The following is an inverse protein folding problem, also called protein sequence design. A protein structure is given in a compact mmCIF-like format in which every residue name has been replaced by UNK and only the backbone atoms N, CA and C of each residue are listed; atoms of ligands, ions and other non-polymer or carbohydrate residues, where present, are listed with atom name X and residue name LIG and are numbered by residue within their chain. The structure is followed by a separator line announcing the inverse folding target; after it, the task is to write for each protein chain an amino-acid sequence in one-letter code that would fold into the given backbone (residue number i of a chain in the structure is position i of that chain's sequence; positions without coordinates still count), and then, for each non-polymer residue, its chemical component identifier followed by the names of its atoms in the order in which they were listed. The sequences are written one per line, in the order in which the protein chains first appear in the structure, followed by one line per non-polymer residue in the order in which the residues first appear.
data_IF_008514686585
#
_entry.id   IF_008514686585
#
_cell.length_a   1.000
_cell.length_b   1.000
_cell.length_c   1.000
_cell.angle_alpha   90.00
_cell.angle_beta   90.00
_cell.angle_gamma   90.00
#
_symmetry.space_group_name_H-M   'P 1'
#
loop_
_entity.id
_entity.type
_entity.pdbx_description
1 polymer ?
#
# COMPACT_ATOMS: atom_id res chain seq x y z
N UNK A 1 10.41 26.84 -13.97
CA UNK A 1 9.76 25.09 -13.95
C UNK A 1 9.66 24.40 -12.64
N UNK A 2 9.02 23.92 -12.31
CA UNK A 2 8.91 23.61 -10.41
C UNK A 2 8.66 22.04 -10.98
N UNK A 3 9.97 21.25 -10.12
CA UNK A 3 10.27 20.15 -9.47
C UNK A 3 9.24 19.81 -8.92
N UNK A 4 8.17 18.62 -9.95
CA UNK A 4 7.34 17.73 -9.09
C UNK A 4 8.16 16.87 -8.14
N UNK A 5 8.12 17.21 -7.00
CA UNK A 5 8.66 16.26 -6.10
C UNK A 5 7.62 15.02 -5.50
N UNK A 6 7.15 13.74 -6.37
CA UNK A 6 6.37 12.91 -6.15
C UNK A 6 7.05 12.03 -5.20
N UNK A 7 6.65 12.63 -3.18
CA UNK A 7 6.93 12.40 -1.92
C UNK A 7 5.61 11.11 -1.58
N UNK A 8 6.09 9.89 -1.84
CA UNK A 8 5.14 9.07 -1.63
C UNK A 8 5.59 8.66 0.09
N UNK A 9 4.64 9.06 0.98
CA UNK A 9 4.31 9.77 1.98
C UNK A 9 4.26 8.20 2.80
N UNK A 10 5.72 7.61 3.02
CA UNK A 10 5.62 6.22 3.65
C UNK A 10 4.75 6.40 4.85
N UNK A 11 4.72 5.27 5.93
CA UNK A 11 4.20 5.49 7.52
C UNK A 11 6.23 4.94 7.69
N UNK A 12 6.14 6.48 7.90
CA UNK A 12 8.13 6.06 8.64
C UNK A 12 7.89 6.24 10.47
N UNK A 13 8.97 5.34 10.69
CA UNK A 13 9.23 5.63 11.95
C UNK A 13 9.06 7.57 12.51
N UNK A 14 9.11 8.02 11.63
CA UNK A 14 9.05 9.16 12.06
C UNK A 14 7.93 9.98 12.04
N UNK A 15 6.97 9.67 11.03
CA UNK A 15 6.13 10.07 10.54
C UNK A 15 4.72 9.26 11.66
N UNK A 16 4.99 8.22 12.61
CA UNK A 16 4.52 7.81 13.41
C UNK A 16 4.55 8.94 14.83
N UNK A 17 6.32 9.57 14.83
CA UNK A 17 7.44 10.13 16.28
C UNK A 17 6.15 11.38 16.00
N UNK A 18 6.47 11.89 14.29
CA UNK A 18 5.93 13.55 14.22
C UNK A 18 4.40 13.46 15.28
N UNK A 19 3.50 12.39 14.46
CA UNK A 19 1.74 12.06 15.40
C UNK A 19 2.04 11.71 16.50
N UNK A 20 3.14 11.41 17.42
CA UNK A 20 3.40 11.47 18.78
C UNK A 20 3.68 12.78 19.01
N UNK A 21 4.65 13.53 18.84
CA UNK A 21 5.38 14.92 18.84
C UNK A 21 4.11 16.10 19.18
N UNK A 22 3.42 15.78 17.72
CA UNK A 22 2.11 16.77 17.56
C UNK A 22 1.18 16.90 19.07
N UNK A 23 1.43 16.23 19.67
CA UNK A 23 0.47 15.20 20.49
C UNK A 23 0.61 16.41 22.50
N UNK A 24 1.91 16.82 22.01
CA UNK A 24 2.75 17.64 23.23
C UNK A 24 2.70 19.10 22.81
N UNK A 25 2.90 19.35 21.59
CA UNK A 25 2.64 20.89 21.25
C UNK A 25 0.98 21.42 20.80
N UNK A 26 0.03 20.56 20.30
CA UNK A 26 -1.14 20.85 20.27
C UNK A 26 -2.16 20.70 20.76
N UNK A 27 -1.76 21.06 22.32
CA UNK A 27 -2.84 21.66 23.24
C UNK A 27 -3.59 22.87 22.91
N UNK A 28 -3.06 24.11 21.99
CA UNK A 28 -3.62 24.78 21.48
C UNK A 28 -4.71 24.72 20.29
N UNK A 29 -4.85 24.10 19.76
CA UNK A 29 -5.87 23.73 18.68
C UNK A 29 -6.75 22.89 18.60
N UNK A 30 -7.42 22.26 19.99
CA UNK A 30 -8.53 21.38 19.98
C UNK A 30 -9.98 22.08 19.34
N UNK A 31 -10.08 22.42 18.02
CA UNK A 31 -10.97 22.67 17.71
C UNK A 31 -11.60 21.97 16.37
N UNK A 32 -11.77 21.05 16.33
CA UNK A 32 -12.48 20.70 15.17
C UNK A 32 -12.67 18.78 14.96
N UNK A 33 -13.04 18.24 16.38
CA UNK A 33 -13.40 16.40 15.77
C UNK A 33 -14.18 15.82 17.20
N UNK A 34 -15.35 16.22 16.98
CA UNK A 34 -16.20 15.82 17.83
C UNK A 34 -16.03 15.02 19.38
N UNK A 35 -16.02 16.00 20.36
CA UNK A 35 -16.08 15.40 21.72
C UNK A 35 -17.15 14.67 22.15
N UNK A 36 -16.52 13.05 21.82
CA UNK A 36 -17.28 12.43 22.78
C UNK A 36 -17.58 12.81 23.77
N UNK A 37 -18.89 13.67 24.99
CA UNK A 37 -18.73 14.17 26.28
C UNK A 37 -18.77 12.38 26.93
N UNK A 38 -17.87 12.16 27.84
CA UNK A 38 -18.08 11.30 29.09
C UNK A 38 -17.38 10.13 29.51
N UNK A 39 -16.31 9.93 28.50
CA UNK A 39 -15.25 8.77 28.72
C UNK A 39 -13.62 9.80 29.85
N UNK A 40 -13.81 9.03 30.23
CA UNK A 40 -12.32 8.83 31.41
C UNK A 40 -11.22 9.13 30.21
N UNK A 41 -10.27 9.98 30.23
CA UNK A 41 -9.17 10.04 29.54
C UNK A 41 -8.24 8.79 29.14
N UNK A 42 -8.42 7.48 30.47
CA UNK A 42 -8.16 5.96 30.65
C UNK A 42 -8.71 4.81 29.78
N UNK A 43 -10.07 5.68 29.27
CA UNK A 43 -10.68 4.34 28.42
C UNK A 43 -10.36 4.72 26.44
N UNK A 44 -9.78 5.56 26.40
CA UNK A 44 -9.22 5.56 24.91
C UNK A 44 -7.90 5.46 24.66
N UNK A 45 -8.41 4.11 23.29
CA UNK A 45 -6.81 3.72 22.70
C UNK A 45 -6.82 4.30 21.11
N UNK A 46 -5.64 4.60 21.19
CA UNK A 46 -4.81 5.41 20.13
C UNK A 46 -4.95 4.67 19.23
N UNK A 47 -4.93 4.49 17.40
CA UNK A 47 -4.94 3.74 16.38
C UNK A 47 -4.11 5.02 15.56
N UNK A 48 -3.03 4.04 14.61
CA UNK A 48 -2.46 4.85 14.00
C UNK A 48 -3.19 4.34 12.44
N UNK A 49 -3.71 5.00 11.71
CA UNK A 49 -4.19 4.54 10.46
C UNK A 49 -3.68 5.01 9.04
N UNK A 50 -3.02 4.24 8.11
CA UNK A 50 -2.49 4.78 6.87
C UNK A 50 -3.22 4.29 5.58
N UNK A 51 -3.76 5.66 5.15
CA UNK A 51 -4.90 5.51 4.37
C UNK A 51 -3.53 5.44 2.62
N UNK A 52 -4.13 4.28 2.11
CA UNK A 52 -3.61 4.29 0.44
C UNK A 52 -4.36 4.73 -0.45
N UNK A 53 -4.27 5.73 -1.06
CA UNK A 53 -5.33 6.50 -1.93
C UNK A 53 -4.51 6.36 -3.39
N UNK A 54 -5.03 5.24 -4.12
CA UNK A 54 -4.43 5.17 -5.75
C UNK A 54 -4.55 6.04 -6.40
N UNK A 55 -6.21 6.34 -6.32
CA UNK A 55 -6.67 7.51 -7.09
C UNK A 55 -5.56 8.64 -7.31
N UNK A 56 -5.37 9.21 -6.09
CA UNK A 56 -4.74 10.28 -6.36
C UNK A 56 -3.10 10.31 -5.57
N UNK A 57 -2.91 8.85 -6.28
CA UNK A 57 -0.90 8.78 -6.11
C UNK A 57 -0.67 8.93 -4.48
N UNK A 58 -1.57 8.94 -3.38
CA UNK A 58 -1.37 9.83 -2.49
C UNK A 58 -1.45 8.90 -1.34
N UNK A 59 -0.91 8.77 -0.17
CA UNK A 59 -1.02 8.21 1.30
C UNK A 59 -0.86 9.54 2.28
N UNK A 60 -1.74 9.70 3.21
CA UNK A 60 -1.92 10.12 4.37
C UNK A 60 -1.65 9.13 5.91
N UNK A 61 -1.59 9.83 6.76
CA UNK A 61 -1.11 9.04 7.76
C UNK A 61 -2.19 9.72 8.97
N UNK A 62 -2.92 9.30 9.43
CA UNK A 62 -4.04 9.76 11.03
C UNK A 62 -3.46 8.94 12.16
N UNK A 63 -3.74 9.85 12.64
CA UNK A 63 -3.99 9.36 14.45
C UNK A 63 -5.07 9.52 14.68
N UNK A 64 -5.85 8.46 15.36
CA UNK A 64 -7.47 8.37 15.86
C UNK A 64 -7.45 7.77 17.02
N UNK A 65 -8.18 8.50 17.79
CA UNK A 65 -8.51 8.21 19.26
C UNK A 65 -9.85 7.47 19.58
N UNK A 66 -10.50 6.41 20.15
CA UNK A 66 -11.43 5.72 19.94
C UNK A 66 -11.60 4.53 21.63
N UNK A 67 -13.21 5.13 21.76
CA UNK A 67 -13.37 3.89 23.09
C UNK A 67 -12.96 2.26 23.08
N UNK A 68 -12.26 2.20 23.88
CA UNK A 68 -12.26 0.58 23.99
C UNK A 68 -13.57 -0.08 24.09
N UNK A 69 -12.84 -1.48 22.49
CA UNK A 69 -14.13 -1.74 22.49
C UNK A 69 -14.78 -1.19 20.80
N UNK A 70 -14.27 0.27 20.55
CA UNK A 70 -14.62 0.22 19.45
C UNK A 70 -14.24 -0.96 18.06
N UNK A 71 -15.11 -1.02 17.14
CA UNK A 71 -14.76 -1.98 15.98
C UNK A 71 -14.41 -1.26 14.70
N UNK A 72 -13.86 -2.37 13.62
CA UNK A 72 -13.45 -1.39 12.27
C UNK A 72 -14.41 -0.51 11.85
N UNK A 73 -15.55 -1.42 11.51
CA UNK A 73 -16.72 -0.83 11.07
C UNK A 73 -17.18 0.70 10.93
N UNK A 74 -16.57 1.30 12.63
CA UNK A 74 -16.93 2.44 12.92
C UNK A 74 -15.53 3.69 12.73
N UNK A 75 -14.58 2.95 12.76
CA UNK A 75 -13.27 3.46 12.27
C UNK A 75 -13.15 3.63 10.46
N UNK A 76 -13.71 2.35 9.46
CA UNK A 76 -14.57 2.75 8.01
C UNK A 76 -15.22 3.87 8.09
N UNK A 77 -15.99 4.26 9.07
CA UNK A 77 -17.17 5.16 9.02
C UNK A 77 -16.08 6.28 8.87
N UNK A 78 -15.85 6.68 10.45
CA UNK A 78 -15.17 8.18 9.97
C UNK A 78 -13.81 8.20 9.29
N UNK A 79 -13.42 7.15 8.10
CA UNK A 79 -12.04 7.55 7.41
C UNK A 79 -12.61 7.68 6.12
N UNK A 80 -14.15 7.15 6.10
CA UNK A 80 -14.94 7.08 5.05
C UNK A 80 -15.53 8.87 4.57
N UNK A 81 -15.88 8.89 5.57
CA UNK A 81 -16.50 10.84 5.81
C UNK A 81 -14.66 11.65 5.33
N UNK A 82 -13.86 11.52 6.17
CA UNK A 82 -13.13 12.15 5.88
C UNK A 82 -12.40 12.33 4.19
N UNK A 83 -12.85 10.83 3.65
CA UNK A 83 -12.29 10.55 2.52
C UNK A 83 -13.20 10.89 1.47
N UNK A 84 -14.60 11.56 1.55
CA UNK A 84 -15.72 11.68 0.42
C UNK A 84 -15.85 10.34 0.10
N UNK A 85 -15.66 9.22 0.67
CA UNK A 85 -15.88 7.87 0.30
C UNK A 85 -17.17 7.59 0.93
N UNK A 86 -17.43 6.16 -0.01
CA UNK A 86 -18.41 4.89 1.09
C UNK A 86 -17.98 4.59 2.14
N UNK A 87 -18.42 3.73 3.06
CA UNK A 87 -17.72 2.66 3.89
C UNK A 87 -17.81 1.77 3.60
N UNK A 88 -18.34 1.43 2.57
CA UNK A 88 -18.58 0.14 1.94
C UNK A 88 -17.21 0.15 0.81
N UNK A 89 -16.61 1.34 0.68
CA UNK A 89 -15.51 1.28 -0.18
C UNK A 89 -14.08 0.83 0.55
N UNK A 90 -14.55 1.30 1.51
CA UNK A 90 -13.07 0.93 2.79
C UNK A 90 -12.50 -0.16 3.09
N UNK A 91 -11.73 -0.72 2.74
CA UNK A 91 -10.97 -2.08 3.21
C UNK A 91 -9.85 -1.40 4.05
N UNK A 92 -10.17 -2.27 5.33
CA UNK A 92 -8.79 -1.99 6.46
C UNK A 92 -7.89 -3.76 6.44
N UNK A 93 -6.78 -3.51 6.61
CA UNK A 93 -5.57 -4.75 7.18
C UNK A 93 -4.94 -3.99 7.45
N UNK A 94 -4.03 -5.27 8.63
CA UNK A 94 -3.22 -5.42 9.36
C UNK A 94 -1.95 -5.66 8.98
N UNK A 95 -0.87 -4.77 9.22
CA UNK A 95 0.64 -4.80 9.24
C UNK A 95 0.78 -6.30 10.28
N UNK A 96 2.06 -6.80 10.12
CA UNK A 96 2.57 -7.64 11.38
C UNK A 96 3.00 -6.70 12.29
N UNK A 97 3.24 -7.45 13.71
CA UNK A 97 3.07 -6.62 15.18
C UNK A 97 4.61 -6.12 14.90
N UNK A 98 4.67 -4.88 15.21
CA UNK A 98 6.22 -4.02 14.98
C UNK A 98 6.96 -4.81 15.97
N UNK A 99 8.18 -5.10 15.52
CA UNK A 99 9.03 -5.32 17.07
C UNK A 99 9.77 -3.73 17.34
N UNK A 100 9.99 -4.14 18.58
CA UNK A 100 10.33 -2.87 19.03
C UNK A 100 11.26 -2.27 18.67
N UNK A 101 11.81 -2.39 17.32
CA UNK A 101 13.21 -1.81 16.76
C UNK A 101 12.53 -1.02 15.11
N UNK A 102 11.34 -0.76 15.66
CA UNK A 102 10.49 0.63 15.03
C UNK A 102 10.70 0.27 13.42
N UNK A 103 11.08 -0.99 12.58
CA UNK A 103 11.28 -1.20 11.26
C UNK A 103 9.46 -2.05 10.96
N UNK A 104 8.84 -0.93 10.46
CA UNK A 104 7.79 -1.89 9.85
C UNK A 104 7.94 -2.72 8.71
N UNK A 105 7.45 -4.08 9.04
CA UNK A 105 7.57 -4.92 7.70
C UNK A 105 5.69 -4.51 7.36
N UNK A 106 6.02 -3.86 5.64
CA UNK A 106 5.08 -3.53 5.11
C UNK A 106 4.60 -4.41 4.23
N UNK A 107 4.18 -5.52 4.95
CA UNK A 107 3.17 -6.37 4.84
C UNK A 107 2.07 -6.63 5.63
N UNK A 108 0.91 -7.45 4.72
CA UNK A 108 -0.37 -7.20 5.59
C UNK A 108 -0.35 -8.74 5.93
N UNK A 109 -0.73 -8.78 7.04
CA UNK A 109 -1.33 -9.96 8.14
C UNK A 109 -2.45 -10.74 7.15
N UNK A 110 -3.77 -9.79 7.23
CA UNK A 110 -5.32 -9.61 6.54
C UNK A 110 -5.98 -8.98 6.75
N UNK A 111 -6.47 -8.58 6.11
CA UNK A 111 -7.92 -8.13 5.69
C UNK A 111 -8.73 -8.22 7.04
N UNK A 112 -9.18 -7.35 7.51
CA UNK A 112 -9.90 -6.64 8.77
C UNK A 112 -11.56 -7.00 8.63
N UNK A 113 -12.33 -7.56 9.37
CA UNK A 113 -13.57 -7.54 9.47
C UNK A 113 -14.47 -6.74 10.19
N UNK A 114 -15.68 -6.06 9.80
CA UNK A 114 -16.19 -5.03 10.11
C UNK A 114 -16.31 -5.11 11.88
N UNK A 115 -16.39 -6.45 12.23
CA UNK A 115 -16.95 -6.50 13.75
C UNK A 115 -15.42 -7.10 14.51
N UNK A 116 -14.13 -6.78 13.75
CA UNK A 116 -13.14 -6.68 14.36
C UNK A 116 -12.42 -5.62 15.10
N UNK A 117 -11.80 -5.63 16.51
CA UNK A 117 -11.02 -5.19 16.96
C UNK A 117 -10.08 -4.11 16.43
N UNK A 118 -10.21 -2.70 16.46
CA UNK A 118 -8.90 -1.80 16.06
C UNK A 118 -7.71 -2.12 16.24
N UNK A 119 -6.75 -2.57 15.76
CA UNK A 119 -5.27 -2.29 16.15
C UNK A 119 -4.51 -1.22 16.24
N UNK A 120 -3.59 -1.23 16.78
CA UNK A 120 -2.92 -0.17 16.67
C UNK A 120 -2.33 0.45 15.80
N UNK A 121 -2.08 -0.20 14.21
CA UNK A 121 -1.41 0.74 13.49
C UNK A 121 -2.51 -0.42 12.68
N UNK A 122 -3.21 0.15 11.76
CA UNK A 122 -3.83 -0.45 10.25
C UNK A 122 -3.96 0.42 8.51
N UNK A 123 -3.52 -0.12 8.21
CA UNK A 123 -3.65 0.29 6.56
C UNK A 123 -5.50 0.19 6.16
N UNK A 124 -5.74 1.28 5.46
CA UNK A 124 -6.81 1.57 5.01
C UNK A 124 -6.88 1.92 3.67
N UNK A 125 -7.61 1.02 2.68
CA UNK A 125 -7.51 1.13 1.14
C UNK A 125 -9.01 1.77 0.32
N UNK A 126 -8.76 2.47 0.04
CA UNK A 126 -9.97 2.90 -1.20
C UNK A 126 -10.24 1.70 -2.04
N UNK A 127 -11.43 0.48 -2.20
CA UNK A 127 -11.59 -0.51 -3.15
C UNK A 127 -12.28 -0.01 -4.22
N UNK A 128 -11.52 -0.08 -5.39
CA UNK A 128 -12.07 0.00 -6.81
C UNK A 128 -13.12 -0.84 -6.90
N UNK A 129 -13.96 0.18 -6.53
CA UNK A 129 -15.38 -1.41 -7.26
C UNK A 129 -15.98 -1.02 -8.57
N UNK A 130 -16.47 -2.07 -8.74
CA UNK A 130 -17.00 -1.72 -10.46
C UNK A 130 -18.72 -1.34 -9.58
N UNK A 131 -18.87 -0.09 -10.02
CA UNK A 131 -19.89 0.72 -10.04
C UNK A 131 -21.20 0.40 -8.86
N UNK A 132 -21.87 -0.33 -9.23
CA UNK A 132 -22.76 -1.20 -8.16
C UNK A 132 -22.62 -2.51 -7.71
N UNK A 133 -22.42 -2.70 -6.40
CA UNK A 133 -22.37 -3.69 -5.42
C UNK A 133 -21.65 -3.43 -3.97
N UNK A 134 -21.98 -3.62 -2.96
CA UNK A 134 -21.37 -3.54 -1.91
C UNK A 134 -20.17 -4.86 -1.86
N UNK A 135 -18.96 -4.06 -1.25
CA UNK A 135 -17.80 -5.12 -1.64
C UNK A 135 -18.22 -6.42 -0.24
N UNK A 136 -18.40 -7.76 -0.81
CA UNK A 136 -18.03 -9.02 0.16
C UNK A 136 -16.79 -9.13 0.43
N UNK A 137 -16.17 -9.13 1.70
CA UNK A 137 -14.83 -9.99 1.98
C UNK A 137 -14.15 -10.93 1.34
N UNK A 138 -15.31 -11.51 1.16
CA UNK A 138 -14.85 -13.28 0.30
C UNK A 138 -14.58 -12.65 -0.76
N UNK A 139 -14.86 -12.12 -1.56
CA UNK A 139 -13.63 -11.37 -2.78
C UNK A 139 -13.25 -10.74 -2.37
N UNK A 140 -12.28 -10.59 -1.58
CA UNK A 140 -11.28 -9.75 -1.53
C UNK A 140 -9.91 -10.74 -1.31
N UNK A 141 -8.92 -10.14 -1.97
CA UNK A 141 -7.43 -10.89 -2.07
C UNK A 141 -6.64 -10.00 -1.61
N UNK A 142 -5.93 -10.45 -0.49
CA UNK A 142 -4.28 -9.50 -0.49
C UNK A 142 -3.38 -9.65 -1.00
N UNK A 143 -2.80 -9.00 -1.94
CA UNK A 143 -1.45 -8.61 -2.50
C UNK A 143 -0.16 -8.09 -2.12
N UNK A 144 0.57 -9.16 -1.60
CA UNK A 144 2.03 -8.64 -1.14
C UNK A 144 3.32 -8.34 -2.53
N UNK A 145 3.24 -7.45 -2.18
CA UNK A 145 4.86 -7.44 -3.45
C UNK A 145 6.67 -7.64 -2.78
N UNK A 146 6.99 -8.19 -3.47
CA UNK A 146 8.33 -8.82 -2.79
C UNK A 146 9.08 -8.34 -4.34
N UNK A 147 10.86 -8.36 -3.69
CA UNK A 147 12.04 -8.33 -4.64
C UNK A 147 12.77 -9.55 -3.98
N UNK A 148 13.10 -10.08 -5.16
CA UNK A 148 14.05 -11.17 -4.74
C UNK A 148 15.71 -10.63 -5.36
N UNK A 149 16.18 -10.19 -4.22
CA UNK A 149 17.79 -9.86 -4.43
C UNK A 149 18.27 -11.32 -5.15
N UNK A 150 19.92 -10.86 -6.30
CA UNK A 150 20.57 -11.53 -6.71
C UNK A 150 20.61 -12.73 -5.39
N UNK A 151 21.36 -12.70 -4.53
CA UNK A 151 21.51 -13.39 -3.05
C UNK A 151 20.47 -14.31 -2.57
N UNK A 152 19.38 -13.80 -3.02
CA UNK A 152 18.46 -14.84 -3.09
C UNK A 152 17.19 -14.50 -1.98
N UNK A 153 17.63 -13.17 -1.56
CA UNK A 153 16.66 -12.16 0.06
C UNK A 153 15.75 -11.58 -0.79
N UNK A 154 14.33 -12.21 0.34
CA UNK A 154 13.26 -11.29 -0.13
C UNK A 154 13.03 -9.60 0.70
N UNK A 155 12.85 -9.20 -0.29
CA UNK A 155 12.48 -7.67 0.76
C UNK A 155 11.16 -7.21 -0.13
N UNK A 156 10.32 -6.52 0.64
CA UNK A 156 9.42 -5.64 0.14
C UNK A 156 9.52 -4.54 -0.94
N UNK A 157 8.81 -5.29 -1.91
CA UNK A 157 8.79 -4.05 -3.24
C UNK A 157 8.23 -2.95 -3.46
N UNK A 158 6.91 -3.03 -2.76
CA UNK A 158 5.66 -1.98 -3.24
C UNK A 158 5.32 -2.38 -1.68
N UNK A 159 4.16 -1.69 -1.19
CA UNK A 159 3.35 -1.38 -0.47
C UNK A 159 2.43 -2.20 -0.14
N UNK A 160 1.78 -2.84 0.52
CA UNK A 160 0.34 -4.29 0.05
C UNK A 160 -0.44 -3.78 -0.25
N UNK A 161 -1.63 -4.02 -0.72
CA UNK A 161 -2.71 -4.06 -1.76
C UNK A 161 -3.73 -5.29 -1.59
N UNK A 162 -5.21 -4.49 -1.46
CA UNK A 162 -6.00 -5.19 -1.27
C UNK A 162 -6.74 -5.48 -2.70
N UNK A 163 -7.13 -6.49 -3.24
CA UNK A 163 -8.02 -6.32 -5.03
C UNK A 163 -8.79 -7.19 -5.01
N UNK A 164 -10.24 -6.97 -5.24
CA UNK A 164 -11.15 -7.26 -5.73
C UNK A 164 -11.01 -8.33 -6.94
N UNK A 165 -11.15 -10.18 -6.43
CA UNK A 165 -11.43 -10.98 -7.37
C UNK A 165 -13.07 -11.48 -7.36
N UNK A 166 -13.74 -10.77 -8.31
CA UNK A 166 -15.10 -11.12 -8.54
C UNK A 166 -15.69 -12.23 -8.61
N UNK A 167 -15.08 -13.40 -9.08
CA UNK A 167 -15.13 -14.53 -9.64
C UNK A 167 -14.96 -15.43 -8.89
N UNK A 168 -15.88 -16.76 -8.73
CA UNK A 168 -15.56 -17.60 -8.12
C UNK A 168 -14.53 -18.69 -8.27
N UNK A 169 -13.66 -18.53 -9.38
CA UNK A 169 -12.44 -19.01 -9.84
C UNK A 169 -11.13 -18.15 -9.91
N UNK A 170 -10.21 -17.42 -8.66
CA UNK A 170 -9.77 -16.62 -8.90
C UNK A 170 -7.90 -16.97 -10.00
N UNK A 171 -7.92 -16.28 -10.83
CA UNK A 171 -6.64 -16.65 -11.83
C UNK A 171 -5.50 -15.67 -11.98
N UNK A 172 -4.30 -16.15 -11.86
CA UNK A 172 -2.99 -14.90 -12.01
C UNK A 172 -3.87 -13.89 -13.22
N UNK A 173 -4.12 -14.41 -14.17
CA UNK A 173 -4.50 -12.71 -15.30
C UNK A 173 -5.65 -12.17 -13.79
N UNK A 174 -6.43 -12.50 -13.76
CA UNK A 174 -7.63 -11.77 -13.01
C UNK A 174 -6.71 -10.87 -11.86
N UNK A 175 -5.86 -11.66 -11.16
CA UNK A 175 -5.14 -10.95 -10.08
C UNK A 175 -4.45 -9.45 -10.58
N UNK A 176 -3.67 -9.87 -11.60
CA UNK A 176 -2.63 -9.16 -12.12
C UNK A 176 -3.81 -7.80 -13.35
N UNK A 177 -4.74 -8.33 -13.68
CA UNK A 177 -5.44 -7.44 -13.98
C UNK A 177 -5.78 -6.12 -13.18
N UNK A 178 -6.46 -6.86 -11.54
CA UNK A 178 -7.08 -5.99 -10.49
C UNK A 178 -5.90 -4.94 -10.25
N UNK A 179 -4.50 -5.65 -9.64
CA UNK A 179 -3.02 -4.86 -9.59
C UNK A 179 -3.05 -3.88 -10.47
N UNK A 180 -3.02 -4.32 -11.17
CA UNK A 180 -2.54 -2.88 -12.71
C UNK A 180 -3.72 -2.34 -12.72
N UNK A 181 -5.10 -2.28 -12.54
CA UNK A 181 -6.21 -1.45 -11.84
C UNK A 181 -5.92 -0.42 -11.17
N UNK A 182 -5.91 -1.10 -10.44
CA UNK A 182 -5.61 -0.35 -8.98
C UNK A 182 -3.97 0.21 -8.39
N UNK A 183 -2.83 -0.05 -9.18
CA UNK A 183 -1.91 0.48 -9.37
C UNK A 183 -2.27 1.63 -10.56
N UNK A 184 -2.75 1.84 -11.54
CA UNK A 184 -3.07 2.38 -12.57
C UNK A 184 -1.65 2.36 -13.51
N UNK A 185 -0.69 0.87 -13.61
CA UNK A 185 0.01 0.55 -14.34
C UNK A 185 0.29 0.71 -16.13
N UNK A 186 1.24 1.34 -15.94
CA UNK A 186 1.53 1.05 -17.73
C UNK A 186 1.73 -0.14 -18.39
N UNK A 187 1.37 0.06 -19.65
CA UNK A 187 1.24 -1.43 -20.67
C UNK A 187 2.79 -2.35 -20.69
N UNK A 188 4.13 -1.24 -20.45
CA UNK A 188 5.30 -2.61 -19.77
C UNK A 188 5.32 -3.03 -18.29
N UNK A 189 5.17 -2.08 -17.41
CA UNK A 189 4.69 -2.37 -15.92
C UNK A 189 4.32 -3.93 -15.77
N UNK A 190 2.33 -3.41 -16.80
CA UNK A 190 1.80 -4.78 -16.59
C UNK A 190 1.90 -5.88 -17.95
N UNK A 191 3.23 -6.19 -18.26
CA UNK A 191 3.53 -7.10 -18.79
C UNK A 191 4.71 -7.56 -18.01
N UNK A 192 5.57 -6.80 -17.49
CA UNK A 192 6.10 -7.07 -15.98
C UNK A 192 5.47 -8.26 -15.21
N UNK A 193 4.84 -7.72 -14.85
CA UNK A 193 3.91 -7.91 -13.71
C UNK A 193 3.34 -9.46 -14.31
N UNK A 194 2.74 -9.64 -15.18
CA UNK A 194 2.42 -10.55 -15.41
C UNK A 194 3.16 -11.60 -15.59
N UNK A 195 4.63 -11.51 -15.65
CA UNK A 195 5.84 -12.36 -16.25
C UNK A 195 6.14 -12.73 -14.92
N UNK A 196 6.11 -11.76 -13.80
CA UNK A 196 6.30 -12.83 -12.38
C UNK A 196 5.88 -14.10 -11.47
N UNK A 197 6.49 -14.57 -10.78
CA UNK A 197 5.86 -15.65 -10.39
C UNK A 197 5.45 -15.15 -9.14
N UNK A 198 3.87 -16.09 -9.13
CA UNK A 198 2.94 -15.64 -7.54
C UNK A 198 2.93 -16.66 -6.88
N UNK A 199 2.97 -16.49 -5.82
CA UNK A 199 3.04 -17.89 -4.65
C UNK A 199 1.59 -17.76 -3.33
N UNK A 200 1.36 -18.81 -3.59
CA UNK A 200 0.54 -18.49 -1.85
C UNK A 200 1.32 -18.02 -1.01
N UNK A 201 0.55 -17.08 0.18
CA UNK A 201 1.78 -16.76 1.00
C UNK A 201 0.45 -17.04 2.15
N UNK A 202 1.93 -16.76 3.64
CA UNK A 202 0.92 -16.83 5.12
C UNK A 202 1.75 -15.78 5.77
N UNK A 203 0.91 -14.77 6.56
CA UNK A 203 2.30 -14.32 7.45
C UNK A 203 2.11 -15.44 8.90
N UNK A 204 3.15 -15.21 9.05
CA UNK A 204 3.39 -15.87 10.37
C UNK A 204 4.31 -15.32 11.63
N UNK A 205 3.82 -14.64 12.40
CA UNK A 205 4.61 -13.85 13.12
C UNK A 205 5.15 -12.53 12.35
N UNK A 206 6.27 -12.75 12.58
CA UNK A 206 6.80 -11.39 11.89
C UNK A 206 7.06 -11.54 10.50
N UNK A 207 7.00 -13.13 9.74
CA UNK A 207 7.80 -13.13 8.72
C UNK A 207 6.49 -13.75 7.94
N UNK A 208 6.63 -13.31 6.20
CA UNK A 208 5.86 -14.18 5.29
C UNK A 208 6.31 -15.54 5.00
N UNK A 209 5.60 -16.38 5.14
CA UNK A 209 6.17 -17.58 4.52
C UNK A 209 5.04 -18.33 3.26
N UNK A 210 6.12 -18.04 2.09
CA UNK A 210 6.15 -18.60 0.72
C UNK A 210 5.54 -20.14 1.22
N UNK A 211 4.91 -20.52 -0.49
CA UNK A 211 4.15 -21.68 0.41
C UNK A 211 4.37 -22.25 -1.40
N UNK A 212 3.20 -22.38 -1.81
CA UNK A 212 3.32 -23.26 -3.39
C UNK A 212 3.36 -22.26 -4.36
N UNK A 213 3.46 -22.35 -5.25
CA UNK A 213 3.44 -21.43 -6.50
C UNK A 213 2.19 -21.95 -6.45
N UNK A 214 1.44 -20.17 -6.88
CA UNK A 214 -0.13 -20.34 -7.14
C UNK A 214 -0.68 -20.83 -8.36
N UNK A 215 -1.60 -21.43 -8.14
CA UNK A 215 -2.55 -21.97 -9.48
C UNK A 215 -3.94 -21.20 -9.52
N UNK A 216 -4.25 -21.45 -11.13
CA UNK A 216 -5.73 -20.92 -11.13
C UNK A 216 -6.81 -21.75 -10.87
N UNK A 217 -7.64 -21.04 -10.33
CA UNK A 217 -8.91 -22.02 -9.04
C UNK A 217 -8.34 -22.05 -7.61
N UNK A 218 -7.80 -21.44 -7.15
CA UNK A 218 -7.39 -21.49 -5.56
C UNK A 218 -7.82 -20.14 -4.99
N UNK A 219 -7.75 -20.90 -3.76
CA UNK A 219 -8.89 -19.68 -2.92
C UNK A 219 -8.23 -19.57 -1.80
N UNK A 220 -6.89 -18.57 -2.09
CA UNK A 220 -5.89 -17.93 -1.27
C UNK A 220 -6.27 -17.09 -0.54
N UNK A 221 -6.33 -17.10 1.07
CA UNK A 221 -6.29 -15.59 1.44
C UNK A 221 -4.90 -14.70 1.18
N UNK A 222 -4.69 -15.11 0.82
CA UNK A 222 -3.45 -13.82 0.18
C UNK A 222 -1.88 -14.36 -0.62
N UNK A 223 -1.76 -14.04 -1.81
CA UNK A 223 -0.60 -14.48 -2.65
C UNK A 223 0.58 -13.38 -2.05
N UNK A 224 1.89 -13.51 -3.07
CA UNK A 224 3.19 -12.72 -2.96
C UNK A 224 3.52 -12.64 -4.81
N UNK A 225 3.40 -11.48 -5.02
CA UNK A 225 3.83 -11.41 -6.10
C UNK A 225 5.90 -11.11 -6.17
N UNK A 226 5.91 -11.81 -6.75
CA UNK A 226 8.09 -11.86 -6.67
C UNK A 226 8.62 -11.26 -7.92
N UNK A 227 9.05 -10.08 -7.73
CA UNK A 227 9.82 -9.36 -8.47
C UNK A 227 11.37 -10.15 -8.41
N UNK A 228 12.19 -9.98 -9.78
CA UNK A 228 13.46 -9.95 -9.56
C UNK A 228 14.06 -8.03 -9.09
N UNK A 229 14.87 -8.09 -8.62
CA UNK A 229 15.96 -7.26 -8.17
C UNK A 229 16.20 -6.49 -9.57
N UNK A 230 16.57 -4.88 -8.99
CA UNK A 230 16.83 -4.89 -10.42
C UNK A 230 18.45 -3.92 -9.40
N UNK A 231 19.91 -3.72 -10.53
CA UNK A 231 21.06 -3.35 -9.23
C UNK A 231 21.16 -2.07 -10.19
N UNK A 232 21.80 -1.28 -9.49
CA UNK A 232 22.77 0.34 -9.93
C UNK A 232 23.34 -0.12 -10.73
N UNK A 233 23.23 0.97 -11.57
CA UNK A 233 23.90 0.89 -13.38
C UNK A 233 23.24 0.21 -14.52
N UNK A 234 21.78 -0.89 -14.14
CA UNK A 234 20.86 -1.65 -14.64
C UNK A 234 19.90 0.13 -15.68
N UNK A 235 19.95 -0.20 -16.83
CA UNK A 235 18.49 0.62 -17.48
C UNK A 235 17.33 -0.21 -17.43
N UNK A 236 16.29 0.98 -17.41
CA UNK A 236 15.16 0.52 -17.11
C UNK A 236 14.33 1.27 -17.91
N UNK A 237 13.02 0.66 -18.15
CA UNK A 237 12.07 1.30 -18.47
C UNK A 237 11.17 2.27 -17.23
N UNK A 238 11.23 3.47 -17.14
CA UNK A 238 10.04 3.96 -16.05
C UNK A 238 8.59 4.81 -16.80
N UNK A 239 7.70 3.90 -15.69
CA UNK A 239 6.28 4.29 -16.14
C UNK A 239 5.93 5.68 -14.90
N UNK A 240 5.85 6.60 -15.50
CA UNK A 240 5.82 8.26 -15.23
C UNK A 240 4.36 8.55 -14.85
N UNK A 241 3.19 8.46 -14.30
CA UNK A 241 1.71 8.93 -14.41
C UNK A 241 1.31 10.41 -14.30
N UNK A 242 0.97 10.78 -15.46
CA UNK A 242 1.27 12.44 -15.56
C UNK A 242 -0.17 12.68 -14.77
N UNK A 243 0.02 13.71 -13.84
CA UNK A 243 -1.29 14.54 -13.53
C UNK A 243 -1.97 15.35 -14.56
N UNK A 244 -2.72 14.36 -15.63
CA UNK A 244 -3.32 15.31 -16.15
C UNK A 244 -4.57 15.06 -16.45
N UNK A 245 -5.26 15.96 -16.68
CA UNK A 245 -7.31 16.05 -16.46
C UNK A 245 -8.00 15.32 -17.50
N UNK A 246 -7.27 15.21 -18.32
CA UNK A 246 -7.64 13.80 -19.36
C UNK A 246 -7.86 12.69 -18.90
N UNK A 247 -8.99 12.49 -18.92
CA UNK A 247 -9.75 10.37 -18.72
C UNK A 247 -8.51 9.09 -19.35
N UNK A 248 -7.69 9.89 -20.14
CA UNK A 248 -7.17 8.92 -21.32
C UNK A 248 -5.78 9.40 -21.40
N UNK A 249 -5.56 10.20 -20.30
CA UNK A 249 -3.73 9.79 -21.22
C UNK A 249 -3.16 9.00 -19.88
N UNK A 250 -2.31 8.00 -21.44
CA UNK A 250 -1.16 7.16 -21.27
C UNK A 250 -0.10 7.62 -20.53
N UNK A 251 0.11 6.38 -19.03
CA UNK A 251 1.20 6.91 -18.72
C UNK A 251 2.45 6.94 -19.40
N UNK A 252 3.47 8.39 -19.28
CA UNK A 252 4.65 8.14 -20.06
C UNK A 252 5.62 7.35 -20.10
N UNK A 253 6.04 6.93 -20.73
CA UNK A 253 7.21 5.71 -20.29
C UNK A 253 8.76 6.97 -21.07
N UNK A 254 10.04 6.38 -19.73
CA UNK A 254 10.91 6.98 -19.89
C UNK A 254 11.90 6.23 -19.76
N UNK A 255 13.35 6.00 -20.00
CA UNK A 255 14.69 5.38 -20.41
C UNK A 255 15.44 5.97 -19.00
N UNK A 256 15.28 5.40 -18.07
CA UNK A 256 16.76 6.14 -17.42
C UNK A 256 17.68 5.05 -16.78
N UNK A 257 18.83 4.92 -15.70
CA UNK A 257 19.35 4.04 -15.39
C UNK A 257 19.06 4.16 -13.33
N UNK A 258 19.43 3.18 -13.31
CA UNK A 258 18.89 2.78 -11.50
C UNK A 258 20.76 3.41 -10.95
N UNK A 259 20.44 4.41 -10.38
CA UNK A 259 21.47 5.19 -9.59
C UNK A 259 21.64 4.91 -8.23
N UNK A 260 20.72 4.40 -7.79
CA UNK A 260 20.59 3.85 -6.62
C UNK A 260 19.58 3.18 -5.74
N UNK A 261 19.91 2.21 -5.51
CA UNK A 261 18.79 0.95 -4.81
C UNK A 261 18.91 1.35 -3.47
N UNK A 262 18.31 1.22 -2.66
CA UNK A 262 18.22 1.34 -0.87
C UNK A 262 17.14 0.98 -0.26
N UNK A 263 16.60 0.38 0.94
CA UNK A 263 15.76 0.39 1.58
C UNK A 263 15.61 1.31 2.57
N UNK A 264 13.90 2.11 2.88
CA UNK A 264 13.40 2.79 3.80
C UNK A 264 11.97 2.29 4.12
N UNK A 265 11.93 2.38 5.28
CA UNK A 265 10.76 1.75 5.69
C UNK A 265 10.48 0.40 5.75
N UNK A 266 11.44 -0.60 5.48
CA UNK A 266 10.96 -1.85 4.99
C UNK A 266 11.07 -2.17 3.35
N UNK A 267 10.72 -1.32 2.75
CA UNK A 267 10.56 -1.31 1.33
C UNK A 267 11.99 -0.42 0.77
N UNK A 268 12.16 -1.53 -0.41
CA UNK A 268 13.15 -1.68 -1.17
C UNK A 268 12.90 -0.61 -2.48
N UNK A 269 13.51 0.46 -2.38
CA UNK A 269 13.28 1.78 -3.18
C UNK A 269 14.76 2.00 -4.07
N UNK A 270 13.98 2.66 -5.65
CA UNK A 270 15.34 2.90 -6.41
C UNK A 270 14.96 4.41 -6.93
N UNK A 271 16.28 5.00 -6.90
CA UNK A 271 16.27 6.69 -7.74
C UNK A 271 17.24 6.26 -8.66
N UNK A 272 16.83 6.63 -9.90
CA UNK A 272 16.79 6.44 -11.51
C UNK A 272 17.01 7.69 -12.11
N UNK A 273 18.20 7.73 -13.10
CA UNK A 273 18.39 9.19 -13.84
C UNK A 273 17.96 8.98 -15.24
N UNK A 274 16.86 9.62 -15.76
CA UNK A 274 16.66 9.91 -17.17
C UNK A 274 18.07 9.82 -18.03
N UNK A 275 17.83 9.75 -19.55
CA UNK A 275 19.14 9.02 -20.27
C UNK A 275 19.29 10.87 -20.33
N UNK A 276 17.85 11.46 -21.26
CA UNK A 276 17.75 12.56 -22.00
C UNK A 276 18.38 13.92 -20.68
N UNK A 277 17.58 14.12 -20.27
CA UNK A 277 16.87 15.18 -19.49
C UNK A 277 18.32 15.14 -18.14
N UNK A 278 18.70 14.25 -17.74
CA UNK A 278 19.85 13.88 -16.65
C UNK A 278 18.85 14.14 -15.25
N UNK A 279 17.29 14.22 -15.58
CA UNK A 279 16.69 14.07 -14.42
C UNK A 279 16.62 13.10 -13.21
N UNK A 280 16.70 12.92 -11.89
CA UNK A 280 16.96 12.08 -10.97
C UNK A 280 15.02 11.81 -10.36
N UNK A 281 14.76 10.97 -10.91
CA UNK A 281 13.26 9.83 -10.34
C UNK A 281 13.35 9.74 -8.77
N UNK A 282 13.22 10.27 -7.57
CA UNK A 282 13.59 9.28 -6.43
C UNK A 282 12.34 8.50 -6.44
N UNK A 283 13.31 7.36 -5.34
CA UNK A 283 11.66 7.11 -4.39
C UNK A 283 11.30 6.03 -5.73
N UNK A 284 11.39 5.09 -6.86
CA UNK A 284 10.34 4.54 -7.10
C UNK A 284 10.27 3.11 -6.24
N UNK A 285 9.15 2.70 -6.82
CA UNK A 285 8.88 1.19 -5.78
C UNK A 285 8.94 -0.14 -7.38
N UNK A 286 9.23 -1.50 -7.09
CA UNK A 286 9.60 -2.19 -8.33
C UNK A 286 8.20 -2.47 -9.14
N UNK A 287 6.88 -1.66 -8.64
CA UNK A 287 5.43 -1.54 -9.54
C UNK A 287 5.81 -0.92 -10.79
N UNK A 288 7.11 0.50 -10.42
CA UNK A 288 7.39 1.33 -11.53
C UNK A 288 8.65 1.43 -12.60
N UNK A 289 9.22 0.55 -12.36
CA UNK A 289 10.11 -0.32 -13.00
C UNK A 289 10.29 -1.42 -13.65
N UNK A 290 10.85 -1.33 -14.94
CA UNK A 290 10.93 -2.07 -16.07
C UNK A 290 12.42 -2.48 -16.30
N UNK A 291 13.00 -3.66 -16.08
CA UNK A 291 14.40 -3.90 -16.46
C UNK A 291 14.77 -3.71 -18.19
N UNK A 292 15.11 -3.28 -18.52
CA UNK A 292 15.93 -3.53 -20.08
C UNK A 292 17.07 -4.42 -20.81
#
# INVERSE_FOLDING_TARGET
MSDVKVTFAFVTSGSIACCSAAHFNDESTAEGLATLSGATKHDLRATIVKVLDYDTVCSRVFRMSYPHGTRIRSVCGSLADVMGASVSEMICFTPPPMPTDRVLRLCAMRVLEPGDDVPDVLFCQKAVVPRRGAVGLASCLLVNVLVCGNDGMLSVGHVPCVVHVADAFITKNGICSSVCALLRMGVECERQLRSCELFCCTVEGKSIVLRDLFYDGGHPSQVAIVYGAVDVGDVVIVSVTQPSSAVEARPSVLQAVVVRRFVEDGVTLYDVKEMDTSIVLERLTCTQLVPL
#
